data_IF_308157067084
#
_entry.id   IF_308157067084
#
_cell.length_a   1.000
_cell.length_b   1.000
_cell.length_c   1.000
_cell.angle_alpha   90.00
_cell.angle_beta   90.00
_cell.angle_gamma   90.00
#
_symmetry.space_group_name_H-M   'P 1'
#
loop_
_entity.id
_entity.type
_entity.pdbx_description
1 polymer ?
#
# COMPACT_ATOMS: atom_id res chain seq x y z
N UNK A 1 6.98 -0.50 3.74
CA UNK A 1 5.60 0.06 5.23
C UNK A 1 5.79 0.62 5.85
N UNK A 2 5.54 1.99 5.96
CA UNK A 2 5.54 3.04 6.89
C UNK A 2 5.10 2.92 8.21
N UNK A 3 4.41 1.85 8.87
CA UNK A 3 3.74 1.19 10.09
C UNK A 3 4.42 0.55 10.22
N UNK A 4 4.60 -0.55 12.00
CA UNK A 4 5.40 -1.05 12.40
C UNK A 4 5.11 -2.43 11.87
N UNK A 5 3.64 -2.73 11.38
CA UNK A 5 3.31 -3.91 11.13
C UNK A 5 2.98 -3.62 9.21
N UNK A 6 2.81 -4.81 9.13
CA UNK A 6 2.69 -5.15 7.71
C UNK A 6 1.24 -4.87 7.21
N UNK A 7 0.96 -4.70 6.13
CA UNK A 7 -0.78 -4.25 5.72
C UNK A 7 -1.50 -3.45 6.63
N UNK A 8 -0.54 -2.50 7.44
CA UNK A 8 -1.66 -2.21 8.34
C UNK A 8 -3.10 -1.16 8.09
N UNK A 9 -2.47 -0.53 6.86
CA UNK A 9 -3.77 0.14 6.29
C UNK A 9 -4.41 -0.28 5.71
N UNK A 10 -4.79 -2.10 5.70
CA UNK A 10 -5.51 -3.07 5.20
C UNK A 10 -6.64 -3.58 6.40
N UNK A 11 -6.34 -3.42 7.75
CA UNK A 11 -6.37 -4.03 8.74
C UNK A 11 -8.31 -2.96 8.72
N UNK A 12 -8.37 -1.99 8.75
CA UNK A 12 -9.52 -1.48 8.64
C UNK A 12 -10.72 -1.76 7.58
N UNK A 13 -10.53 -2.55 6.54
CA UNK A 13 -11.03 -2.80 5.34
C UNK A 13 -11.96 -4.29 5.72
N UNK A 14 -12.62 -4.52 6.52
CA UNK A 14 -13.73 -5.35 6.56
C UNK A 14 -14.68 -5.89 5.76
N UNK A 15 -14.78 -5.03 4.22
CA UNK A 15 -15.43 -5.39 3.34
C UNK A 15 -15.26 -6.60 2.77
N UNK A 16 -16.11 -7.39 2.51
CA UNK A 16 -16.23 -8.81 1.66
C UNK A 16 -15.75 -8.46 0.16
N UNK A 17 -14.82 -9.16 -0.45
CA UNK A 17 -15.24 -8.87 -2.03
C UNK A 17 -15.78 -9.52 -2.67
N UNK A 18 -15.99 -9.39 -3.55
CA UNK A 18 -16.71 -10.55 -4.45
C UNK A 18 -15.67 -11.22 -5.63
N UNK A 19 -14.67 -10.28 -5.92
CA UNK A 19 -13.47 -11.10 -6.70
C UNK A 19 -12.85 -11.10 -7.07
N UNK A 20 -12.32 -9.46 -6.14
CA UNK A 20 -10.91 -9.03 -7.21
C UNK A 20 -9.64 -9.24 -7.12
N UNK A 21 -9.69 -10.61 -5.58
CA UNK A 21 -7.98 -11.13 -5.30
C UNK A 21 -8.18 -12.61 -5.71
N UNK A 22 -9.37 -13.37 -6.36
CA UNK A 22 -9.00 -14.96 -6.20
C UNK A 22 -9.31 -15.02 -4.77
N UNK A 23 -10.08 -14.74 -4.00
CA UNK A 23 -11.09 -15.17 -2.83
C UNK A 23 -11.65 -14.56 -2.53
N UNK A 24 -13.01 -15.09 -3.53
CA UNK A 24 -14.25 -14.94 -3.27
C UNK A 24 -15.29 -14.63 -1.56
N UNK A 25 -15.69 -13.78 -1.32
CA UNK A 25 -16.04 -13.53 -0.06
C UNK A 25 -15.65 -12.75 1.20
N UNK A 26 -14.07 -13.23 1.12
CA UNK A 26 -13.03 -12.88 1.55
C UNK A 26 -13.01 -11.44 1.79
N UNK A 27 -12.84 -10.77 3.05
CA UNK A 27 -12.54 -9.55 3.73
C UNK A 27 -10.90 -9.02 3.31
N UNK A 28 -10.64 -8.23 2.57
CA UNK A 28 -9.58 -7.63 2.21
C UNK A 28 -8.76 -7.37 3.86
N UNK A 29 -8.90 -7.39 4.86
CA UNK A 29 -8.36 -7.29 5.87
C UNK A 29 -7.51 -8.93 6.33
N UNK A 30 -8.65 -10.05 5.84
CA UNK A 30 -8.33 -11.53 6.23
C UNK A 30 -7.28 -11.53 5.37
N UNK A 31 -7.04 -11.26 3.86
CA UNK A 31 -6.10 -11.42 3.38
C UNK A 31 -5.13 -10.97 3.57
N UNK A 32 -5.09 -9.43 3.60
CA UNK A 32 -3.56 -8.85 4.23
C UNK A 32 -3.03 -9.86 5.26
N UNK A 33 -3.68 -10.17 6.19
CA UNK A 33 -3.28 -10.61 7.27
C UNK A 33 -2.60 -12.41 7.13
N UNK A 34 -3.36 -13.06 5.81
CA UNK A 34 -2.63 -14.16 5.54
C UNK A 34 -1.47 -14.51 4.81
N UNK A 35 -1.23 -13.35 4.15
CA UNK A 35 -0.04 -12.56 3.33
C UNK A 35 1.18 -12.16 3.94
N UNK A 36 0.11 -11.42 5.36
CA UNK A 36 1.65 -10.74 6.36
C UNK A 36 2.01 -11.75 6.83
N UNK A 37 1.79 -13.27 7.35
CA UNK A 37 1.70 -13.76 8.23
C UNK A 37 2.80 -15.53 7.57
N UNK A 38 2.46 -15.06 6.03
CA UNK A 38 3.35 -15.55 5.21
C UNK A 38 4.81 -15.36 4.77
N UNK A 39 4.84 -13.94 4.92
CA UNK A 39 5.74 -13.08 4.81
C UNK A 39 6.71 -13.58 5.85
N UNK A 40 5.91 -13.46 6.99
CA UNK A 40 6.88 -13.04 8.48
C UNK A 40 7.28 -14.31 8.45
N UNK A 41 7.15 -15.46 7.93
CA UNK A 41 7.26 -17.34 8.58
C UNK A 41 8.27 -17.54 6.99
N UNK A 42 8.33 -17.14 6.10
CA UNK A 42 9.21 -17.00 4.81
C UNK A 42 10.58 -16.46 5.25
N UNK A 43 11.58 -18.18 5.20
CA UNK A 43 13.34 -17.68 5.47
C UNK A 43 13.48 -16.98 4.59
N UNK A 44 14.68 -16.21 4.19
CA UNK A 44 15.63 -15.23 4.15
C UNK A 44 14.68 -14.04 3.50
N UNK A 45 13.50 -13.75 4.36
CA UNK A 45 13.20 -12.32 4.29
C UNK A 45 13.98 -11.38 5.04
N UNK A 46 14.14 -10.65 4.75
CA UNK A 46 14.40 -9.19 5.82
C UNK A 46 13.38 -7.76 5.82
N UNK A 47 12.83 -7.59 6.85
CA UNK A 47 11.60 -6.80 7.01
C UNK A 47 12.34 -5.83 7.45
N UNK A 48 11.89 -4.44 6.68
CA UNK A 48 12.21 -3.12 7.11
C UNK A 48 11.15 -2.02 7.43
N UNK A 49 10.23 -2.09 8.30
CA UNK A 49 8.93 -1.36 8.26
C UNK A 49 8.75 0.03 9.25
N UNK A 50 7.99 0.72 9.74
CA UNK A 50 8.60 1.61 10.34
C UNK A 50 8.74 2.73 9.94
N UNK A 51 9.54 2.64 8.15
CA UNK A 51 10.52 3.31 7.60
C UNK A 51 10.27 3.76 6.26
N UNK A 52 10.68 4.72 5.38
CA UNK A 52 10.42 4.82 4.14
C UNK A 52 11.98 4.69 3.22
N UNK A 53 11.92 4.36 1.84
CA UNK A 53 12.77 4.75 0.79
C UNK A 53 13.15 6.16 0.76
N UNK A 54 14.32 6.59 0.90
CA UNK A 54 14.23 8.38 0.65
C UNK A 54 14.87 8.12 -0.76
N UNK A 55 15.86 7.18 -1.33
CA UNK A 55 16.24 7.25 -2.59
C UNK A 55 17.00 5.90 -3.33
N UNK A 56 16.87 5.84 -4.26
CA UNK A 56 17.23 4.96 -4.98
C UNK A 56 18.06 4.95 -6.50
N UNK A 57 19.25 3.75 -6.15
CA UNK A 57 20.53 5.20 -7.31
C UNK A 57 20.94 3.21 -7.98
N UNK A 58 20.95 3.54 -8.90
CA UNK A 58 21.27 1.89 -9.89
C UNK A 58 22.88 2.61 -10.06
N UNK A 59 24.11 1.70 -9.73
CA UNK A 59 25.55 1.78 -10.09
C UNK A 59 26.21 0.55 -10.26
N UNK A 60 27.25 0.72 -10.56
CA UNK A 60 28.32 -0.85 -10.91
C UNK A 60 27.74 -1.86 -10.83
N UNK A 61 26.50 -2.25 -11.45
CA UNK A 61 25.66 -3.24 -11.67
C UNK A 61 24.64 -3.81 -10.31
N UNK A 62 24.28 -2.88 -9.46
CA UNK A 62 23.45 -2.88 -8.23
C UNK A 62 22.68 -1.65 -8.03
N UNK A 63 21.48 -2.08 -7.41
CA UNK A 63 21.00 -0.77 -6.66
C UNK A 63 21.42 -0.64 -5.31
N UNK A 64 21.09 0.56 -5.10
CA UNK A 64 21.42 0.67 -3.37
C UNK A 64 20.10 1.66 -2.91
N UNK A 65 19.48 1.46 -2.34
CA UNK A 65 18.18 2.07 -1.36
C UNK A 65 18.65 2.53 -0.06
N UNK A 66 18.74 3.83 -0.20
CA UNK A 66 18.42 4.55 1.01
C UNK A 66 17.01 5.20 1.92
N UNK A 67 17.37 4.41 3.02
CA UNK A 67 16.34 4.41 3.40
C UNK A 67 16.25 5.61 4.66
N UNK A 68 15.04 5.98 4.96
CA UNK A 68 14.71 7.39 5.87
C UNK A 68 15.25 7.41 7.55
N UNK A 69 16.29 6.11 7.86
CA UNK A 69 17.09 5.84 8.55
C UNK A 69 18.52 5.99 9.37
N UNK A 70 19.11 6.49 7.64
CA UNK A 70 20.14 6.32 7.03
C UNK A 70 20.63 5.17 6.75
N UNK A 71 20.03 3.92 6.90
CA UNK A 71 20.48 2.71 6.33
C UNK A 71 20.82 3.00 5.01
N UNK A 72 21.73 1.84 4.40
CA UNK A 72 21.44 1.76 3.01
C UNK A 72 21.76 0.23 2.59
N UNK A 73 20.66 -0.09 1.86
CA UNK A 73 20.16 -1.55 1.55
C UNK A 73 20.73 -1.92 -0.03
N UNK A 74 21.44 -2.61 -0.05
CA UNK A 74 22.16 -2.78 -2.22
C UNK A 74 21.25 -4.18 -2.64
N UNK A 75 21.09 -4.13 -3.14
CA UNK A 75 20.19 -5.54 -4.18
C UNK A 75 20.55 -5.51 -5.65
N UNK A 76 20.46 -6.75 -6.54
CA UNK A 76 20.62 -7.02 -7.54
C UNK A 76 19.72 -6.41 -8.77
N UNK A 77 18.40 -6.31 -8.14
CA UNK A 77 16.98 -5.97 -8.47
C UNK A 77 16.30 -5.18 -7.95
N UNK A 78 15.26 -4.54 -8.21
CA UNK A 78 14.49 -3.91 -6.96
C UNK A 78 13.40 -3.79 -7.84
N UNK A 79 12.30 -4.09 -7.07
CA UNK A 79 10.96 -4.02 -7.44
C UNK A 79 10.28 -3.13 -6.36
N UNK A 80 9.43 -2.00 -7.32
CA UNK A 80 8.60 -0.87 -6.50
C UNK A 80 6.78 -1.35 -6.51
N UNK A 81 6.35 -1.48 -5.21
CA UNK A 81 4.97 -2.21 -5.02
C UNK A 81 4.40 -1.06 -4.08
N UNK A 82 5.05 0.15 -4.17
CA UNK A 82 4.32 1.23 -3.05
C UNK A 82 2.65 1.75 -3.49
N UNK A 83 2.26 1.15 -4.14
CA UNK A 83 0.53 1.28 -4.41
C UNK A 83 0.98 2.34 -5.62
N UNK A 84 -0.56 3.04 -6.05
CA UNK A 84 -0.80 4.28 -6.37
C UNK A 84 -0.99 5.44 -5.90
N UNK A 85 -0.18 6.44 -5.54
CA UNK A 85 -0.83 7.72 -5.15
C UNK A 85 -1.45 8.36 -5.69
N UNK A 86 -2.38 8.58 -6.36
CA UNK A 86 -3.10 9.87 -7.21
C UNK A 86 -2.47 10.93 -7.44
N UNK A 87 -1.78 11.68 -8.28
CA UNK A 87 -1.07 12.68 -8.05
C UNK A 87 -2.19 13.62 -8.81
N UNK A 88 -3.40 13.81 -7.27
CA UNK A 88 -4.34 14.78 -7.90
C UNK A 88 -4.36 16.24 -8.55
N UNK A 89 -4.05 16.27 -9.65
CA UNK A 89 -3.78 17.70 -10.16
C UNK A 89 -5.31 18.51 -9.95
N UNK A 90 -4.94 19.20 -8.51
CA UNK A 90 -5.66 20.28 -8.31
C UNK A 90 -6.67 20.59 -9.19
N UNK A 91 -6.57 21.26 -10.50
CA UNK A 91 -7.40 21.60 -12.02
C UNK A 91 -8.86 20.40 -12.18
N UNK A 92 -7.92 19.53 -12.02
CA UNK A 92 -9.17 18.00 -12.36
C UNK A 92 -10.64 17.97 -11.36
N UNK A 93 -10.39 18.61 -9.79
CA UNK A 93 -11.32 18.06 -8.63
C UNK A 93 -11.24 19.70 -7.78
N UNK A 94 -11.07 20.76 -8.46
CA UNK A 94 -11.27 22.25 -7.67
C UNK A 94 -12.56 22.57 -8.04
N UNK A 95 -13.84 22.18 -8.62
CA UNK A 95 -15.42 22.32 -8.56
C UNK A 95 -15.76 21.05 -7.68
N UNK A 96 -16.18 21.47 -6.75
CA UNK A 96 -17.15 20.09 -6.02
C UNK A 96 -18.51 20.53 -7.07
N UNK A 97 -19.06 19.20 -7.90
CA UNK A 97 -20.18 19.35 -8.62
C UNK A 97 -21.34 18.45 -7.87
N UNK A 98 -22.15 18.86 -7.26
CA UNK A 98 -22.90 18.41 -6.39
C UNK A 98 -23.30 16.96 -6.66
N UNK A 99 -23.51 16.19 -8.07
CA UNK A 99 -23.63 15.42 -9.00
C UNK A 99 -22.22 14.61 -9.24
N UNK A 100 -21.22 14.83 -8.51
CA UNK A 100 -19.88 14.06 -9.02
C UNK A 100 -19.71 13.67 -7.22
N UNK A 101 -19.72 12.68 -6.89
CA UNK A 101 -19.27 12.41 -5.44
C UNK A 101 -18.06 11.53 -5.61
N UNK A 102 -16.49 11.85 -4.86
CA UNK A 102 -15.63 11.22 -4.62
C UNK A 102 -15.86 9.39 -4.26
N UNK A 103 -15.26 8.72 -3.85
CA UNK A 103 -15.59 7.75 -3.63
C UNK A 103 -15.80 7.38 -1.90
N UNK A 104 -14.84 8.37 -1.14
CA UNK A 104 -15.30 8.55 0.23
C UNK A 104 -16.49 9.27 0.55
N UNK A 105 -16.77 10.19 -0.18
CA UNK A 105 -18.30 11.14 -0.14
C UNK A 105 -19.08 9.62 -0.25
N UNK A 106 -19.26 9.42 -1.43
CA UNK A 106 -20.38 8.51 -2.01
C UNK A 106 -20.50 7.58 -0.97
N UNK A 107 -19.58 6.81 -0.23
CA UNK A 107 -19.67 6.14 0.99
C UNK A 107 -20.24 6.30 2.26
N UNK A 108 -19.64 7.68 2.07
CA UNK A 108 -20.20 8.11 3.44
C UNK A 108 -21.98 8.46 3.42
N UNK A 109 -22.73 8.46 2.01
CA UNK A 109 -23.94 9.06 1.99
C UNK A 109 -24.58 7.64 1.87
N UNK A 110 -24.65 6.81 1.51
CA UNK A 110 -24.51 5.40 1.11
C UNK A 110 -24.97 5.16 2.97
N UNK A 111 -24.15 5.29 3.87
CA UNK A 111 -23.99 4.78 5.10
C UNK A 111 -25.45 5.66 6.19
N UNK A 112 -25.63 6.81 5.80
CA UNK A 112 -25.98 7.75 6.79
C UNK A 112 -27.60 7.62 5.09
N UNK A 113 -28.86 7.49 5.67
CA UNK A 113 -29.59 7.48 4.37
C UNK A 113 -30.73 9.08 4.89
#
# INVERSE_FOLDING_TARGET
EREPQLCAALHGLSFRQDWVLGQPAAALAELAQHYAGQVERTAGITLRLGTRAESARHAGGAWTLQLATGEHVQARALLVATGLRLLRPARYFALPHRRVLDATSLTAQRDHP
#
